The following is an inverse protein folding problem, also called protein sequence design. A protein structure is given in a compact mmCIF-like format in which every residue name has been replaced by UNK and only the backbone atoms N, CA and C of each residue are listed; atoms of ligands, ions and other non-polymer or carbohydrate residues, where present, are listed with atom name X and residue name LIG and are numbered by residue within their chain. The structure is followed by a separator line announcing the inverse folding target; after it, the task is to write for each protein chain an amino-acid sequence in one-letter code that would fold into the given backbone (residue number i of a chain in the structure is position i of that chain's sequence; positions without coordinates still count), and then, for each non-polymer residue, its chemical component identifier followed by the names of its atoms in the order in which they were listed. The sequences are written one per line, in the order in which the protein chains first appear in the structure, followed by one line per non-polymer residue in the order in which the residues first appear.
data_IF_781668183819
#
_entry.id   IF_781668183819
#
_cell.length_a   1.000
_cell.length_b   1.000
_cell.length_c   1.000
_cell.angle_alpha   90.00
_cell.angle_beta   90.00
_cell.angle_gamma   90.00
#
_symmetry.space_group_name_H-M   'P 1'
#
loop_
_entity.id
_entity.type
_entity.pdbx_description
1 polymer ?
#
# COMPACT_ATOMS: atom_id res chain seq x y z
N UNK A 1 -7.49 -41.14 46.70
CA UNK A 1 -8.63 -40.83 46.22
C UNK A 1 -8.77 -39.55 46.35
N UNK A 2 -7.84 -38.64 45.64
CA UNK A 2 -8.52 -37.00 44.71
C UNK A 2 -7.30 -36.61 44.00
N UNK A 3 -7.22 -36.25 42.67
CA UNK A 3 -6.33 -36.41 41.54
C UNK A 3 -6.03 -35.20 41.15
N UNK A 4 -4.95 -34.60 40.67
CA UNK A 4 -4.54 -33.42 40.55
C UNK A 4 -4.51 -33.42 39.52
N UNK A 5 -5.68 -32.41 38.94
CA UNK A 5 -5.76 -31.78 37.42
C UNK A 5 -4.45 -30.93 37.28
N UNK A 6 -3.56 -31.33 36.70
CA UNK A 6 -2.73 -30.20 35.54
C UNK A 6 -3.39 -29.57 35.00
N UNK A 7 -4.17 -28.51 34.73
CA UNK A 7 -4.97 -27.88 33.45
C UNK A 7 -3.28 -27.18 32.82
N UNK A 8 -2.85 -27.70 31.68
CA UNK A 8 -2.09 -27.38 30.63
C UNK A 8 -2.48 -26.26 30.18
N UNK A 9 -2.41 -24.63 30.06
CA UNK A 9 -2.37 -23.47 29.47
C UNK A 9 -1.33 -23.58 28.20
N UNK A 10 -1.82 -24.09 27.40
CA UNK A 10 -1.21 -23.97 26.04
C UNK A 10 -1.07 -22.41 25.82
N UNK A 11 -0.06 -21.71 25.85
CA UNK A 11 0.10 -20.67 25.80
C UNK A 11 0.38 -20.66 24.00
N UNK A 12 -0.73 -20.05 22.88
CA UNK A 12 -0.54 -19.62 21.66
C UNK A 12 0.24 -18.71 21.66
N UNK A 13 1.82 -19.64 21.57
CA UNK A 13 2.32 -18.03 20.92
C UNK A 13 1.97 -17.81 20.23
N UNK A 14 1.27 -16.14 20.01
CA UNK A 14 1.14 -15.78 18.46
C UNK A 14 2.45 -15.07 18.01
N UNK A 15 2.78 -16.00 17.34
CA UNK A 15 3.96 -16.03 15.94
C UNK A 15 3.56 -14.62 15.73
N UNK A 16 3.87 -13.37 16.03
CA UNK A 16 4.21 -12.21 14.94
C UNK A 16 5.21 -12.00 13.87
N UNK A 17 4.76 -12.97 13.01
CA UNK A 17 6.06 -13.16 11.78
C UNK A 17 6.14 -11.50 11.64
N UNK A 18 7.53 -10.92 11.65
CA UNK A 18 7.56 -9.83 11.78
C UNK A 18 7.53 -9.73 10.20
N UNK A 19 6.29 -8.99 9.58
CA UNK A 19 6.21 -8.42 8.14
C UNK A 19 6.89 -7.96 7.58
N UNK A 20 7.71 -8.58 7.08
CA UNK A 20 8.98 -8.43 6.48
C UNK A 20 8.67 -7.32 5.22
N UNK A 21 8.64 -5.85 5.52
CA UNK A 21 8.46 -4.57 4.61
C UNK A 21 9.29 -4.48 3.75
N UNK A 22 9.29 -5.09 2.26
CA UNK A 22 10.46 -4.50 1.24
C UNK A 22 10.36 -3.43 0.91
N UNK A 23 9.05 -2.64 0.32
CA UNK A 23 8.97 -1.22 0.17
C UNK A 23 7.71 0.00 1.03
N UNK A 24 8.20 1.06 1.32
CA UNK A 24 7.04 1.90 2.29
C UNK A 24 7.31 2.81 1.17
N UNK A 25 5.87 3.15 0.82
CA UNK A 25 5.83 4.73 0.12
C UNK A 25 5.15 5.28 1.24
N UNK A 26 5.78 7.02 1.41
CA UNK A 26 5.44 7.83 2.55
C UNK A 26 4.35 8.93 1.70
N UNK A 27 2.92 9.20 2.03
CA UNK A 27 3.01 10.88 1.80
C UNK A 27 2.34 11.25 2.58
N UNK A 28 2.25 12.91 2.82
CA UNK A 28 2.04 13.74 3.74
C UNK A 28 0.79 14.61 2.91
N UNK A 29 -0.27 14.19 3.27
CA UNK A 29 -1.40 14.99 3.28
C UNK A 29 -2.00 16.16 4.48
N UNK A 30 -2.62 17.06 4.24
CA UNK A 30 -3.41 17.95 4.93
C UNK A 30 -4.34 16.98 6.33
N UNK A 31 -2.88 17.22 7.48
CA UNK A 31 -3.05 16.78 8.63
C UNK A 31 -2.83 15.30 8.84
N UNK A 32 -2.97 14.68 7.91
CA UNK A 32 -1.91 12.95 7.78
C UNK A 32 -0.95 12.38 7.02
N UNK A 33 -0.39 11.86 7.64
CA UNK A 33 0.66 10.76 7.04
C UNK A 33 0.32 9.49 6.52
N UNK A 34 0.26 9.31 5.36
CA UNK A 34 -0.22 7.52 4.84
C UNK A 34 1.30 7.00 4.84
N UNK A 35 1.19 5.81 5.21
CA UNK A 35 2.19 4.92 4.93
C UNK A 35 1.72 2.84 4.37
N UNK A 36 2.24 3.00 3.09
CA UNK A 36 2.01 2.09 2.23
C UNK A 36 2.94 1.47 2.45
N UNK A 37 2.64 -0.05 3.11
CA UNK A 37 3.72 -0.95 3.20
C UNK A 37 3.67 -2.38 1.97
N UNK A 38 4.33 -2.26 1.15
CA UNK A 38 4.51 -3.38 0.27
C UNK A 38 5.45 -4.63 1.05
N UNK A 39 4.50 -5.57 1.22
CA UNK A 39 4.75 -6.92 2.21
C UNK A 39 5.35 -7.92 1.63
N UNK A 40 6.15 -8.75 1.91
CA UNK A 40 7.10 -9.83 1.50
C UNK A 40 5.54 -11.03 0.92
N UNK A 41 4.53 -10.99 1.87
CA UNK A 41 3.28 -11.92 1.41
C UNK A 41 2.50 -11.31 0.61
N UNK A 42 2.48 -10.05 0.65
CA UNK A 42 1.92 -9.42 -1.30
C UNK A 42 2.75 -9.61 -2.03
N UNK A 43 4.05 -10.02 -2.30
CA UNK A 43 4.99 -9.88 -3.24
C UNK A 43 4.77 -11.24 -3.56
N UNK A 44 4.90 -12.31 -2.55
CA UNK A 44 4.85 -13.56 -3.06
C UNK A 44 3.40 -14.14 -3.81
N UNK A 45 2.80 -12.99 -3.73
CA UNK A 45 0.74 -13.63 -4.51
C UNK A 45 1.25 -12.53 -5.95
N UNK A 46 2.10 -11.73 -6.12
CA UNK A 46 2.22 -10.76 -6.89
C UNK A 46 3.08 -11.16 -8.57
N UNK A 47 2.74 -11.67 -9.75
CA UNK A 47 3.16 -12.16 -10.59
C UNK A 47 4.61 -11.51 -10.93
N UNK A 48 5.67 -12.47 -10.66
CA UNK A 48 6.94 -11.88 -11.36
C UNK A 48 6.91 -11.46 -13.05
N UNK A 49 7.62 -10.16 -13.21
CA UNK A 49 7.17 -9.55 -14.52
C UNK A 49 9.03 -8.82 -14.71
N UNK A 50 9.12 -8.92 -15.99
CA UNK A 50 10.34 -8.45 -16.37
C UNK A 50 9.97 -7.16 -17.82
N UNK A 51 10.73 -6.09 -17.43
CA UNK A 51 10.67 -4.94 -18.22
C UNK A 51 10.70 -4.85 -19.64
N UNK A 52 11.06 -6.32 -20.27
CA UNK A 52 10.98 -6.82 -21.36
C UNK A 52 10.10 -7.59 -22.03
N UNK A 53 8.99 -7.43 -21.24
CA UNK A 53 7.91 -8.76 -21.57
C UNK A 53 7.16 -8.22 -22.21
N UNK A 54 6.50 -8.91 -23.54
CA UNK A 54 5.38 -8.90 -24.06
C UNK A 54 4.13 -7.99 -23.87
N UNK A 55 3.72 -8.16 -22.65
CA UNK A 55 2.70 -7.87 -21.94
C UNK A 55 2.92 -7.69 -20.30
N UNK A 56 2.06 -6.79 -19.91
CA UNK A 56 1.50 -6.03 -18.25
C UNK A 56 1.04 -7.18 -17.55
N UNK A 57 1.28 -8.03 -16.63
CA UNK A 57 0.01 -8.22 -15.91
C UNK A 57 -1.30 -7.86 -15.42
N UNK A 58 -1.43 -6.35 -15.05
CA UNK A 58 -1.90 -5.64 -15.03
C UNK A 58 -1.88 -4.56 -15.78
N UNK A 59 -2.93 -4.00 -16.39
CA UNK A 59 -3.06 -3.03 -17.20
C UNK A 59 -2.88 -1.42 -16.46
N UNK A 60 -2.10 -0.77 -16.83
CA UNK A 60 -2.36 0.80 -16.07
C UNK A 60 -3.69 1.54 -15.96
N UNK A 61 -4.29 0.73 -16.45
CA UNK A 61 -5.77 1.62 -16.38
C UNK A 61 -6.35 1.11 -15.75
N UNK A 62 -6.26 0.03 -15.39
CA UNK A 62 -7.38 -0.55 -14.23
C UNK A 62 -6.39 -0.83 -12.83
N UNK A 63 -5.19 -1.09 -12.82
CA UNK A 63 -4.31 0.07 -11.35
C UNK A 63 -4.85 1.50 -11.05
N UNK A 64 -4.66 2.61 -12.13
CA UNK A 64 -5.57 3.64 -11.96
C UNK A 64 -7.01 3.80 -11.39
N UNK A 65 -8.10 2.55 -11.90
CA UNK A 65 -9.09 2.89 -11.41
C UNK A 65 -9.43 2.29 -10.08
N UNK A 66 -8.65 1.05 -9.81
CA UNK A 66 -8.30 0.81 -8.50
C UNK A 66 -7.55 1.93 -7.42
N UNK A 67 -6.76 2.68 -7.48
CA UNK A 67 -6.07 3.60 -6.86
C UNK A 67 -6.87 4.69 -6.75
N UNK A 68 -8.12 5.21 -7.49
CA UNK A 68 -8.61 6.28 -7.95
C UNK A 68 -9.67 5.87 -6.68
N UNK A 69 -10.25 4.53 -6.75
CA UNK A 69 -11.30 3.82 -5.96
C UNK A 69 -10.74 4.28 -4.12
N UNK A 70 -9.35 4.00 -4.27
CA UNK A 70 -9.14 4.21 -2.87
C UNK A 70 -8.65 5.00 -2.81
N UNK A 71 -7.96 5.89 -3.30
CA UNK A 71 -7.56 7.34 -2.52
C UNK A 71 -9.38 8.03 -2.55
N UNK A 72 -10.63 7.90 -3.01
CA UNK A 72 -11.78 8.60 -2.67
C UNK A 72 -12.17 7.72 -1.42
N UNK A 73 -11.63 6.18 -0.96
CA UNK A 73 -12.23 6.49 0.22
C UNK A 73 -11.29 7.09 1.48
N UNK A 74 -9.59 6.98 1.10
CA UNK A 74 -9.07 8.09 2.27
C UNK A 74 -9.10 9.00 2.21
N UNK A 75 -9.31 9.95 1.08
CA UNK A 75 -9.65 11.84 1.08
C UNK A 75 -10.67 12.37 1.11
N UNK A 76 -11.43 12.52 1.95
CA UNK A 76 -13.04 12.98 2.16
C UNK A 76 -13.65 14.62 1.54
N UNK A 77 -12.30 14.99 0.89
CA UNK A 77 -12.07 16.14 -0.02
C UNK A 77 -11.82 15.97 -1.43
N UNK A 78 -11.82 14.66 -1.59
CA UNK A 78 -11.66 14.18 -3.05
C UNK A 78 -11.65 15.12 -4.25
N UNK A 79 -12.89 16.03 -4.65
CA UNK A 79 -12.93 16.91 -5.29
C UNK A 79 -11.74 18.24 -5.52
N UNK A 80 -10.98 18.38 -4.25
CA UNK A 80 -10.05 19.65 -4.31
C UNK A 80 -8.18 19.03 -5.32
N UNK A 81 -8.38 17.99 -5.51
CA UNK A 81 -7.28 16.47 -5.62
C UNK A 81 -7.59 16.27 -7.20
N UNK A 82 -6.24 16.48 -7.57
CA UNK A 82 -6.29 15.82 -9.30
C UNK A 82 -5.27 14.44 -9.11
N UNK A 83 -5.53 13.54 -9.88
CA UNK A 83 -4.59 12.23 -10.29
C UNK A 83 -3.73 13.26 -11.09
N UNK A 84 -1.83 12.98 -10.70
CA UNK A 84 -1.06 13.70 -11.32
C UNK A 84 -0.30 12.23 -12.67
N UNK A 85 -0.02 11.87 -12.01
CA UNK A 85 0.54 10.24 -12.73
C UNK A 85 0.75 9.21 -12.01
N UNK A 86 0.73 8.31 -12.88
CA UNK A 86 0.97 7.01 -12.30
C UNK A 86 2.38 6.78 -12.87
N UNK A 87 3.28 5.93 -12.31
CA UNK A 87 4.38 4.94 -12.49
C UNK A 87 4.52 3.65 -12.30
N UNK A 88 5.34 2.99 -13.03
CA UNK A 88 5.24 1.66 -12.63
C UNK A 88 6.87 1.48 -11.90
N UNK A 89 6.78 0.62 -10.74
CA UNK A 89 8.61 0.64 -10.47
C UNK A 89 8.93 -0.81 -9.57
N UNK A 90 10.01 -0.85 -9.65
CA UNK A 90 10.42 -2.19 -8.90
C UNK A 90 10.33 -2.23 -7.24
N UNK A 91 9.67 -3.13 -6.87
CA UNK A 91 9.25 -3.88 -5.35
C UNK A 91 10.52 -3.69 -4.74
N UNK A 92 11.52 -3.01 -5.32
CA UNK A 92 13.06 -3.49 -4.63
C UNK A 92 13.60 -4.73 -4.20
N UNK A 93 13.61 -5.65 -4.86
CA UNK A 93 13.32 -7.22 -4.87
C UNK A 93 14.02 -7.68 -6.30
N UNK A 94 13.80 -6.93 -7.52
CA UNK A 94 14.45 -7.39 -9.12
C UNK A 94 13.51 -7.47 -10.08
N UNK A 95 12.23 -8.18 -9.11
CA UNK A 95 11.79 -9.26 -9.94
C UNK A 95 9.86 -8.84 -9.77
N UNK A 96 9.37 -8.11 -8.72
CA UNK A 96 7.87 -8.09 -8.67
C UNK A 96 8.10 -6.18 -8.88
N UNK A 97 7.31 -5.87 -9.68
CA UNK A 97 6.75 -4.64 -9.89
C UNK A 97 5.27 -3.86 -9.16
N UNK A 98 5.42 -2.54 -8.75
CA UNK A 98 4.34 -2.44 -8.49
C UNK A 98 4.04 -0.94 -9.38
N UNK A 99 2.04 -0.81 -9.49
CA UNK A 99 2.08 0.36 -9.97
C UNK A 99 2.03 1.92 -8.49
N UNK A 100 2.78 3.09 -8.71
CA UNK A 100 2.21 4.34 -8.11
C UNK A 100 1.52 5.33 -8.21
N UNK A 101 0.43 5.26 -7.53
CA UNK A 101 -0.65 6.57 -8.46
C UNK A 101 -0.67 7.85 -7.86
N UNK A 102 -0.03 8.61 -8.21
CA UNK A 102 -0.03 10.00 -7.07
C UNK A 102 -1.04 10.96 -7.44
N UNK A 103 -1.68 11.36 -6.82
CA UNK A 103 -2.88 12.51 -6.47
C UNK A 103 -2.47 13.70 -5.70
N UNK A 104 -2.15 14.96 -6.00
CA UNK A 104 -2.16 15.94 -5.87
C UNK A 104 -2.51 17.06 -5.56
N UNK A 105 -3.14 17.52 -3.80
CA UNK A 105 -3.66 18.79 -4.13
C UNK A 105 -3.81 19.64 -4.91
N UNK A 106 -5.06 20.32 -5.27
CA UNK A 106 -5.18 20.96 -6.51
C UNK A 106 -5.58 22.41 -6.11
N UNK A 107 -5.84 22.88 -4.75
CA UNK A 107 -6.46 24.09 -3.82
C UNK A 107 -5.33 24.67 -3.49
N UNK A 108 -5.46 25.94 -2.54
CA UNK A 108 -4.10 26.81 -2.22
C UNK A 108 -3.40 26.02 -0.66
N UNK A 109 -2.48 25.86 -0.69
CA UNK A 109 -1.39 24.92 0.28
C UNK A 109 -0.59 25.56 0.21
N UNK A 110 -0.23 26.30 2.18
CA UNK A 110 1.14 26.92 2.77
C UNK A 110 2.13 26.08 2.44
N UNK A 111 3.30 25.96 1.63
CA UNK A 111 4.69 25.22 1.79
C UNK A 111 4.14 24.14 0.44
N UNK A 112 4.71 22.87 0.85
CA UNK A 112 5.32 21.96 0.13
C UNK A 112 3.32 21.85 -0.03
N UNK A 113 3.47 21.21 -1.32
CA UNK A 113 1.77 20.58 -1.98
C UNK A 113 1.68 19.46 -1.43
N UNK A 114 0.70 19.21 -0.69
CA UNK A 114 0.06 17.89 -0.22
C UNK A 114 -0.16 16.96 -1.28
N UNK A 115 0.54 15.71 -1.46
CA UNK A 115 0.13 14.24 -2.40
C UNK A 115 -0.20 13.39 -1.65
N UNK A 116 -0.85 12.42 -2.36
CA UNK A 116 -1.07 11.24 -2.26
C UNK A 116 -0.55 9.85 -2.80
N UNK A 117 0.08 9.56 -2.70
CA UNK A 117 0.36 7.90 -3.42
C UNK A 117 -0.43 6.90 -2.92
N UNK A 118 -0.99 6.36 -3.76
CA UNK A 118 -1.55 5.24 -3.30
C UNK A 118 -0.68 3.94 -4.26
N UNK A 119 -0.40 2.75 -4.09
CA UNK A 119 0.29 1.39 -4.30
C UNK A 119 -0.40 0.58 -4.59
N UNK A 120 -0.65 -0.14 -5.58
CA UNK A 120 -1.57 -0.73 -6.53
C UNK A 120 -0.37 -2.13 -6.99
N UNK A 121 -0.51 -3.62 -6.49
CA UNK A 121 0.60 -4.58 -6.65
C UNK A 121 0.13 -5.14 -8.37
N UNK A 122 0.65 -5.47 -9.05
CA UNK A 122 0.52 -6.62 -10.19
C UNK A 122 -0.35 -7.49 -10.62
N UNK A 123 -0.74 -8.14 -9.52
CA UNK A 123 -1.99 -8.91 -9.07
C UNK A 123 -3.12 -8.30 -9.39
N UNK A 124 -3.47 -6.82 -8.90
CA UNK A 124 -4.68 -5.88 -9.14
C UNK A 124 -4.86 -5.84 -7.24
N UNK A 125 -4.15 -6.32 -6.55
CA UNK A 125 -3.77 -5.86 -5.03
C UNK A 125 -3.75 -4.18 -4.85
N UNK A 126 -4.38 -3.66 -4.02
CA UNK A 126 -4.12 -2.23 -3.61
C UNK A 126 -3.64 -2.54 -2.23
N UNK A 127 -2.76 -1.66 -1.80
CA UNK A 127 -2.25 -2.21 -0.38
C UNK A 127 -2.79 -0.62 0.48
N UNK A 128 -3.33 -1.44 1.68
CA UNK A 128 -4.26 -0.88 2.95
C UNK A 128 -3.05 0.06 2.99
N UNK A 129 -2.89 1.39 3.70
CA UNK A 129 -2.00 2.36 4.21
C UNK A 129 -2.15 2.42 5.68
N UNK A 130 -0.86 2.17 6.42
CA UNK A 130 -1.53 2.88 7.73
C UNK A 130 -1.20 4.31 7.80
N UNK A 131 -2.36 5.06 8.62
CA UNK A 131 -2.58 6.34 8.89
C UNK A 131 -1.87 6.70 10.00
N UNK A 132 -1.41 8.03 10.11
CA UNK A 132 -0.75 8.81 11.16
C UNK A 132 -1.41 9.85 11.55
N UNK A 133 -2.21 10.85 11.98
CA UNK A 133 -2.63 12.12 11.96
C UNK A 133 -1.43 12.56 13.02
N UNK A 134 -1.54 13.54 11.94
CA UNK A 134 -0.32 14.73 12.27
C UNK A 134 -0.84 15.94 13.23
N UNK A 135 -0.17 15.90 14.65
CA UNK A 135 -0.48 16.98 15.66
C UNK A 135 -0.50 18.40 15.67
#
# INVERSE_FOLDING_TARGET
MRTALLSLLCFAATLHADVFTFRRVISDTIGKTFYFEVTGEGLLKTPIWKADADSLPLAPRKADQLATEKFRQLISDAAEWKRERITLEDADDGLHWIYIVRFTYAGISAGLRPFLDVVVLMDGTVVEPKVRENK
#
